data_IF_889846107934
#
_entry.id   IF_889846107934
#
_cell.length_a   1.000
_cell.length_b   1.000
_cell.length_c   1.000
_cell.angle_alpha   90.00
_cell.angle_beta   90.00
_cell.angle_gamma   90.00
#
_symmetry.space_group_name_H-M   'P 1'
#
loop_
_entity.id
_entity.type
_entity.pdbx_description
1 polymer ?
#
# COMPACT_ATOMS: atom_id res chain seq x y z
N UNK A 1 -28.83 -26.97 18.36
CA UNK A 1 -28.66 -25.70 19.30
C UNK A 1 -27.25 -25.65 20.19
N UNK A 2 -26.78 -26.34 20.58
CA UNK A 2 -25.47 -26.47 20.96
C UNK A 2 -24.69 -26.37 19.82
N UNK A 3 -24.57 -27.21 19.14
CA UNK A 3 -23.62 -27.41 18.10
C UNK A 3 -23.70 -25.64 17.05
N UNK A 4 -24.41 -25.32 16.89
CA UNK A 4 -24.96 -23.82 16.11
C UNK A 4 -24.41 -23.17 17.03
N UNK A 5 -24.50 -23.23 18.13
CA UNK A 5 -23.75 -21.80 19.44
C UNK A 5 -21.89 -21.96 18.93
N UNK A 6 -21.78 -23.11 19.32
CA UNK A 6 -19.82 -23.72 19.63
C UNK A 6 -19.31 -22.86 17.33
N UNK A 7 -20.17 -23.28 16.71
CA UNK A 7 -20.16 -23.07 15.27
C UNK A 7 -19.46 -21.53 15.62
N UNK A 8 -20.67 -20.87 15.46
CA UNK A 8 -20.87 -19.15 15.08
C UNK A 8 -19.51 -18.34 15.56
N UNK A 9 -19.27 -18.48 16.60
CA UNK A 9 -17.79 -18.18 16.70
C UNK A 9 -16.83 -18.42 16.01
N UNK A 10 -16.78 -19.31 15.46
CA UNK A 10 -15.87 -20.38 14.26
C UNK A 10 -16.28 -19.14 13.07
N UNK A 11 -17.45 -19.13 13.10
CA UNK A 11 -17.59 -18.34 11.47
C UNK A 11 -17.20 -16.98 11.64
N UNK A 12 -17.57 -16.35 12.73
CA UNK A 12 -16.94 -15.26 12.89
C UNK A 12 -15.53 -14.71 12.80
N UNK A 13 -14.84 -15.58 13.09
CA UNK A 13 -13.55 -15.68 12.68
C UNK A 13 -12.81 -15.73 11.59
N UNK A 14 -13.97 -16.57 10.84
CA UNK A 14 -12.97 -17.36 9.48
C UNK A 14 -13.64 -15.77 8.56
N UNK A 15 -15.18 -15.39 8.94
CA UNK A 15 -15.21 -14.11 8.48
C UNK A 15 -14.51 -12.64 8.68
N UNK A 16 -13.60 -12.56 9.82
CA UNK A 16 -12.85 -11.70 9.99
C UNK A 16 -11.76 -11.68 9.15
N UNK A 17 -11.49 -13.51 9.13
CA UNK A 17 -9.61 -13.70 8.29
C UNK A 17 -10.15 -13.36 6.83
N UNK A 18 -11.71 -13.54 6.85
CA UNK A 18 -11.46 -13.01 4.87
C UNK A 18 -11.36 -11.68 4.57
N UNK A 19 -12.05 -10.45 5.37
CA UNK A 19 -12.27 -9.47 5.36
C UNK A 19 -10.56 -9.01 5.58
N UNK A 20 -9.89 -9.08 7.04
CA UNK A 20 -8.79 -8.89 6.81
C UNK A 20 -7.78 -9.42 5.28
N UNK A 21 -7.69 -10.44 4.71
CA UNK A 21 -7.25 -10.44 3.67
C UNK A 21 -7.33 -9.67 2.53
N UNK A 22 -8.72 -9.33 2.62
CA UNK A 22 -9.44 -8.27 1.44
C UNK A 22 -8.66 -7.08 1.89
N UNK A 23 -8.69 -6.93 3.16
CA UNK A 23 -8.12 -5.55 3.55
C UNK A 23 -6.29 -5.12 2.94
N UNK A 24 -5.70 -6.65 3.08
CA UNK A 24 -4.70 -6.84 2.42
C UNK A 24 -4.31 -6.61 1.11
N UNK A 25 -5.42 -6.94 0.16
CA UNK A 25 -5.51 -6.84 -0.88
C UNK A 25 -5.46 -5.30 -1.49
N UNK A 26 -6.59 -4.86 -0.80
CA UNK A 26 -6.75 -3.53 -1.10
C UNK A 26 -5.33 -2.64 -0.71
N UNK A 27 -4.90 -2.59 0.33
CA UNK A 27 -3.67 -1.89 0.70
C UNK A 27 -2.61 -2.73 -0.57
N UNK A 28 -2.37 -3.19 -1.02
CA UNK A 28 -1.35 -3.40 -1.68
C UNK A 28 -1.63 -2.72 -2.93
N UNK A 29 -3.09 -3.20 -3.83
CA UNK A 29 -3.75 -2.15 -4.73
C UNK A 29 -2.90 -0.75 -4.52
N UNK A 30 -3.33 -0.46 -3.89
CA UNK A 30 -3.76 1.50 -3.13
C UNK A 30 -1.92 1.39 -3.61
N UNK A 31 -0.42 0.95 -2.30
CA UNK A 31 0.36 1.00 -2.64
C UNK A 31 0.70 0.89 -3.69
N UNK A 32 0.59 -0.20 -4.75
CA UNK A 32 1.41 -0.09 -5.95
C UNK A 32 1.15 1.22 -6.63
N UNK A 33 -0.54 1.51 -6.84
CA UNK A 33 -0.94 2.90 -7.46
C UNK A 33 -0.25 4.01 -6.76
N UNK A 34 -0.28 4.15 -5.63
CA UNK A 34 0.46 4.99 -4.83
C UNK A 34 2.11 5.31 -5.71
N UNK A 35 2.54 3.98 -5.52
CA UNK A 35 4.22 3.66 -5.84
C UNK A 35 4.44 4.24 -6.96
N UNK A 36 3.50 3.87 -8.20
CA UNK A 36 3.64 4.45 -9.89
C UNK A 36 3.43 5.71 -9.81
N UNK A 37 2.53 6.46 -9.29
CA UNK A 37 2.16 7.36 -9.36
C UNK A 37 3.07 8.76 -9.01
N UNK A 38 3.91 8.44 -7.57
CA UNK A 38 4.82 8.79 -7.12
C UNK A 38 6.39 8.48 -7.89
N UNK A 39 5.97 7.99 -8.02
CA UNK A 39 7.63 7.24 -8.82
C UNK A 39 7.65 8.38 -10.08
N UNK A 40 6.28 8.19 -10.68
CA UNK A 40 6.26 9.01 -12.00
C UNK A 40 6.55 10.18 -11.82
N UNK A 41 6.21 10.93 -10.91
CA UNK A 41 5.82 12.31 -10.82
C UNK A 41 7.08 13.33 -10.31
N UNK A 42 7.82 11.88 -9.67
CA UNK A 42 9.07 11.88 -8.92
C UNK A 42 10.11 12.01 -10.21
N UNK A 43 10.46 11.31 -10.85
CA UNK A 43 10.87 11.33 -12.02
C UNK A 43 11.01 12.35 -13.13
N UNK A 44 9.77 13.22 -13.17
CA UNK A 44 9.51 14.36 -13.59
C UNK A 44 9.63 15.85 -13.37
N UNK A 45 10.26 15.48 -11.79
CA UNK A 45 10.70 16.78 -11.33
C UNK A 45 9.30 17.38 -10.70
N UNK A 46 8.26 16.53 -10.29
CA UNK A 46 7.25 17.06 -9.85
C UNK A 46 7.31 16.54 -7.96
N UNK A 47 6.27 16.60 -7.09
CA UNK A 47 6.04 15.84 -6.05
C UNK A 47 5.70 14.96 -6.04
N UNK A 48 6.62 14.08 -6.14
CA UNK A 48 6.41 12.15 -6.20
C UNK A 48 5.19 11.93 -4.94
N UNK A 49 5.47 12.59 -3.66
CA UNK A 49 4.38 12.24 -2.57
C UNK A 49 3.27 13.06 -2.39
N UNK A 50 2.91 14.24 -3.13
CA UNK A 50 1.69 14.66 -3.29
C UNK A 50 0.65 13.81 -4.79
N UNK A 51 1.78 13.48 -5.84
CA UNK A 51 1.09 12.48 -6.56
C UNK A 51 0.63 11.17 -5.93
N UNK A 52 1.35 10.60 -4.95
CA UNK A 52 1.65 9.07 -5.00
C UNK A 52 0.08 8.85 -4.12
N UNK A 53 0.16 10.27 -3.15
CA UNK A 53 -1.23 10.45 -2.23
C UNK A 53 -2.43 10.70 -2.97
N UNK A 54 -2.17 11.54 -4.16
CA UNK A 54 -3.52 12.04 -4.66
C UNK A 54 -3.69 10.57 -5.66
N UNK A 55 -3.03 9.36 -6.03
CA UNK A 55 -3.67 8.64 -6.67
C UNK A 55 -4.17 7.30 -5.89
N UNK A 56 -4.06 7.62 -4.17
CA UNK A 56 -4.32 6.91 -3.04
C UNK A 56 -5.80 7.06 -2.49
N UNK A 57 -6.54 6.29 -2.21
CA UNK A 57 -7.96 6.74 -1.65
C UNK A 57 -7.15 6.66 -0.04
N UNK A 58 -7.81 7.52 0.35
CA UNK A 58 -7.80 8.26 1.79
C UNK A 58 -8.40 7.47 2.91
N UNK A 59 -8.57 6.12 2.98
CA UNK A 59 -9.41 5.09 3.33
C UNK A 59 -7.76 4.26 4.93
N UNK A 60 -6.76 4.60 4.11
CA UNK A 60 -5.62 3.78 4.88
C UNK A 60 -4.72 4.72 5.17
N UNK A 61 -3.76 4.05 6.74
CA UNK A 61 -3.10 5.36 6.60
C UNK A 61 -1.31 5.01 5.96
N UNK A 62 -1.15 5.44 5.23
CA UNK A 62 0.41 5.35 4.34
C UNK A 62 1.51 6.50 4.47
N UNK A 63 2.62 5.69 4.21
CA UNK A 63 3.93 6.51 3.85
C UNK A 63 4.25 6.30 2.53
N UNK A 64 4.80 7.76 2.25
CA UNK A 64 5.65 7.39 0.88
C UNK A 64 6.92 8.07 0.83
N UNK A 65 7.96 7.13 0.24
CA UNK A 65 9.60 7.52 0.44
C UNK A 65 9.73 7.67 -0.99
N UNK A 66 10.88 8.36 -1.35
CA UNK A 66 10.78 8.77 -2.64
C UNK A 66 12.67 8.91 -2.58
N UNK A 67 13.38 8.01 -3.63
CA UNK A 67 14.72 7.57 -3.51
C UNK A 67 14.95 7.82 -4.99
N UNK A 68 16.33 7.55 -4.86
CA UNK A 68 16.52 6.53 -6.35
C UNK A 68 18.16 7.00 -6.47
N UNK A 69 18.58 6.73 -7.49
CA UNK A 69 20.07 6.99 -7.74
C UNK A 69 20.27 7.42 -9.37
N UNK A 70 20.87 8.57 -9.59
CA UNK A 70 21.37 9.45 -11.00
C UNK A 70 20.15 9.35 -11.98
N UNK A 71 20.11 8.41 -12.57
CA UNK A 71 19.24 7.59 -14.13
C UNK A 71 18.05 7.08 -13.30
N UNK A 72 16.93 7.13 -12.19
CA UNK A 72 16.51 6.46 -11.87
C UNK A 72 15.43 6.94 -10.44
N UNK A 73 14.30 6.87 -10.73
CA UNK A 73 13.80 7.62 -9.49
C UNK A 73 12.49 5.77 -8.80
N UNK A 74 12.73 5.27 -7.58
CA UNK A 74 12.30 4.81 -7.08
C UNK A 74 11.16 5.55 -5.67
N UNK A 75 10.01 5.31 -6.07
CA UNK A 75 9.07 5.39 -4.77
C UNK A 75 8.58 4.32 -3.81
N UNK A 76 8.79 4.16 -3.07
CA UNK A 76 8.07 3.31 -1.96
C UNK A 76 7.00 3.81 -1.24
N UNK A 77 5.96 2.72 -1.18
CA UNK A 77 4.65 3.39 -0.46
C UNK A 77 4.26 2.16 0.48
N UNK A 78 4.29 2.19 2.06
CA UNK A 78 3.94 1.51 2.97
C UNK A 78 2.75 2.09 3.17
N UNK A 79 1.78 1.09 3.20
CA UNK A 79 -0.04 1.18 3.62
C UNK A 79 -0.17 0.12 5.41
N UNK A 80 -0.93 1.08 5.95
CA UNK A 80 -1.15 0.50 7.19
C UNK A 80 -2.05 -0.23 7.03
N UNK A 81 -2.42 -1.50 7.23
CA UNK A 81 -3.72 -2.70 7.36
C UNK A 81 -4.07 -2.86 8.77
N UNK A 82 -5.34 -2.18 9.10
CA UNK A 82 -5.84 -2.42 10.34
C UNK A 82 -6.23 -3.47 10.01
N UNK A 83 -5.83 -4.50 11.55
CA UNK A 83 -5.72 -5.55 12.22
C UNK A 83 -7.26 -5.74 13.17
N UNK A 84 -8.00 -6.60 12.31
CA UNK A 84 -9.30 -6.74 12.90
C UNK A 84 -8.75 -8.07 13.50
N UNK A 85 -7.77 -9.19 13.40
CA UNK A 85 -8.11 -10.30 14.41
C UNK A 85 -7.37 -9.81 15.39
N UNK A 86 -8.27 -10.59 16.90
CA UNK A 86 -8.25 -10.12 18.00
C UNK A 86 -6.48 -10.93 18.61
N UNK A 87 -6.14 -11.96 18.01
CA UNK A 87 -5.11 -13.05 18.72
C UNK A 87 -3.96 -12.79 17.54
N UNK A 88 -3.98 -11.58 16.50
CA UNK A 88 -2.61 -11.65 15.73
C UNK A 88 -1.97 -10.25 16.26
N UNK A 89 -0.90 -10.39 16.92
CA UNK A 89 -0.23 -9.03 17.46
C UNK A 89 -0.18 -7.81 16.36
N UNK A 90 0.78 -7.28 16.73
CA UNK A 90 0.47 -5.99 16.11
C UNK A 90 0.23 -5.64 15.08
N UNK A 91 -0.28 -4.15 14.14
CA UNK A 91 -0.69 -4.19 12.96
C UNK A 91 0.30 -4.40 11.66
N UNK A 92 -0.50 -4.90 10.15
CA UNK A 92 -0.05 -4.86 9.63
C UNK A 92 0.44 -3.77 8.68
N UNK A 93 1.54 -4.11 8.02
CA UNK A 93 1.55 -3.12 6.59
C UNK A 93 2.02 -4.38 5.17
N UNK A 94 1.64 -3.49 4.15
CA UNK A 94 2.00 -3.86 2.84
C UNK A 94 2.80 -2.60 2.36
N UNK A 95 4.07 -2.82 1.53
CA UNK A 95 5.27 -2.37 0.95
C UNK A 95 5.23 -2.52 -0.27
N UNK A 96 5.23 -1.64 -1.17
CA UNK A 96 5.36 -1.50 -2.35
C UNK A 96 6.57 -0.43 -3.34
N UNK A 97 6.99 -0.63 -4.19
CA UNK A 97 8.33 0.28 -5.13
C UNK A 97 7.91 0.27 -6.35
N UNK A 98 8.01 1.22 -7.17
CA UNK A 98 7.95 1.87 -8.50
C UNK A 98 9.18 1.82 -8.43
N UNK A 99 10.20 1.52 -9.57
CA UNK A 99 11.09 2.77 -10.73
C UNK A 99 10.64 2.94 -11.76
N UNK A 100 10.98 4.08 -11.99
CA UNK A 100 11.16 4.71 -12.80
C UNK A 100 12.35 5.54 -13.82
N UNK A 101 12.63 5.30 -14.91
CA UNK A 101 13.82 6.22 -15.24
C UNK A 101 13.50 7.69 -15.15
N UNK A 102 14.70 8.36 -14.99
CA UNK A 102 14.47 10.07 -15.02
C UNK A 102 13.71 10.69 -16.42
N UNK A 103 13.26 11.46 -16.15
CA UNK A 103 13.08 11.95 -17.96
C UNK A 103 13.76 13.20 -17.83
N UNK A 104 14.58 14.15 -16.68
CA UNK A 104 14.76 15.29 -16.82
C UNK A 104 16.22 15.69 -17.31
N UNK A 105 16.70 14.68 -17.34
CA UNK A 105 17.79 14.62 -18.29
C UNK A 105 18.24 15.13 -19.77
N UNK A 106 18.27 16.24 -19.99
CA UNK A 106 18.40 16.80 -21.32
C UNK A 106 19.70 16.65 -21.68
N UNK A 107 20.97 15.76 -21.13
CA UNK A 107 21.96 15.36 -22.04
C UNK A 107 21.48 13.36 -22.00
N UNK A 108 20.22 13.55 -21.95
CA UNK A 108 19.65 12.05 -22.38
C UNK A 108 19.42 12.11 -23.65
N UNK A 109 19.29 13.24 -24.34
CA UNK A 109 18.20 13.62 -25.70
C UNK A 109 18.97 14.35 -26.45
#
# INVERSE_FOLDING_TARGET
MLEFAGFLPVLLLVGLAAIQLGLVGYAANQAGSGARAAARAASQGDSGQAAGAAAMDGGLSSSIGIGGGGDTTTATVTVDVPLLLPFVGSGWSVTKEATMPNDEDPAAY
#
